data_IF_655063465727
#
_entry.id   IF_655063465727
#
_cell.length_a   1.000
_cell.length_b   1.000
_cell.length_c   1.000
_cell.angle_alpha   90.00
_cell.angle_beta   90.00
_cell.angle_gamma   90.00
#
_symmetry.space_group_name_H-M   'P 1'
#
loop_
_entity.id
_entity.type
_entity.pdbx_description
1 polymer ?
#
# COMPACT_ATOMS: atom_id res chain seq x y z
N UNK A 1 16.06 -11.64 -6.43
CA UNK A 1 15.52 -12.59 -5.31
C UNK A 1 16.85 -13.39 -4.54
N UNK A 2 17.71 -14.11 -5.19
CA UNK A 2 18.44 -14.80 -4.12
C UNK A 2 19.01 -14.02 -2.97
N UNK A 3 19.33 -12.47 -2.95
CA UNK A 3 19.39 -12.23 -1.76
C UNK A 3 18.25 -11.93 -0.64
N UNK A 4 17.10 -12.16 -0.54
CA UNK A 4 16.33 -12.74 -0.03
C UNK A 4 15.67 -13.70 0.60
N UNK A 5 16.11 -14.94 -0.34
CA UNK A 5 16.49 -16.54 0.14
C UNK A 5 15.08 -16.88 0.36
N UNK A 6 14.13 -16.64 -0.48
CA UNK A 6 12.69 -16.85 -0.58
C UNK A 6 12.01 -15.93 0.90
N UNK A 7 12.16 -15.56 1.10
CA UNK A 7 11.57 -14.43 2.13
C UNK A 7 11.17 -12.97 1.64
N UNK A 8 9.99 -13.24 1.26
CA UNK A 8 8.92 -12.12 0.49
C UNK A 8 7.61 -11.68 1.39
N UNK A 9 6.98 -10.46 0.22
CA UNK A 9 5.70 -10.45 0.93
C UNK A 9 4.77 -11.13 -0.28
N UNK A 10 3.19 -11.07 -0.11
CA UNK A 10 2.43 -11.56 -0.92
C UNK A 10 0.99 -10.11 -0.69
N UNK A 11 0.47 -9.83 -1.76
CA UNK A 11 -0.59 -9.08 -1.75
C UNK A 11 -1.74 -9.54 -1.31
N UNK A 12 -2.56 -10.04 -0.83
CA UNK A 12 -3.68 -10.77 0.01
C UNK A 12 -4.90 -9.78 -0.51
N UNK A 13 -5.51 -8.42 -0.57
CA UNK A 13 -6.30 -7.36 -0.68
C UNK A 13 -5.61 -6.57 -1.60
N UNK A 14 -6.42 -6.00 -2.09
CA UNK A 14 -6.64 -4.26 -2.49
C UNK A 14 -8.48 -3.94 -2.95
N UNK A 15 -8.19 -2.76 -2.37
CA UNK A 15 -9.22 -1.88 -2.76
C UNK A 15 -8.86 -0.70 -3.66
N UNK A 16 -9.19 -0.27 -4.88
CA UNK A 16 -9.13 0.85 -5.93
C UNK A 16 -9.97 1.14 -6.01
N UNK A 17 -10.53 2.86 -5.97
CA UNK A 17 -11.30 4.08 -6.26
C UNK A 17 -10.56 4.31 -7.18
N UNK A 18 -11.36 4.33 -8.41
CA UNK A 18 -10.97 5.14 -9.84
C UNK A 18 -11.99 6.84 -9.89
N UNK A 19 -11.14 7.76 -9.42
CA UNK A 19 -11.85 9.30 -9.65
C UNK A 19 -11.87 9.78 -10.99
N UNK A 20 -10.88 9.94 -11.28
CA UNK A 20 -11.02 10.48 -12.63
C UNK A 20 -9.83 9.94 -13.40
N UNK A 21 -9.86 10.24 -14.94
CA UNK A 21 -9.51 9.41 -16.23
C UNK A 21 -8.31 9.89 -16.24
N UNK A 22 -7.12 8.85 -16.94
CA UNK A 22 -5.87 9.10 -17.60
C UNK A 22 -6.31 9.13 -19.30
N UNK A 23 -5.61 10.10 -19.55
CA UNK A 23 -5.18 10.26 -21.21
C UNK A 23 -3.97 9.34 -21.24
N UNK A 24 -3.61 8.90 -22.73
CA UNK A 24 -2.60 8.04 -23.04
C UNK A 24 -1.45 9.37 -23.00
N UNK A 25 0.06 9.03 -22.04
CA UNK A 25 0.66 9.98 -22.49
C UNK A 25 0.76 11.29 -20.85
N UNK A 26 -0.58 11.17 -20.00
CA UNK A 26 -0.69 11.71 -18.90
C UNK A 26 0.64 11.40 -17.72
N UNK A 27 1.65 12.67 -17.55
CA UNK A 27 2.31 12.05 -16.52
C UNK A 27 1.56 12.16 -15.16
N UNK A 28 2.06 10.84 -14.54
CA UNK A 28 1.44 10.65 -13.28
C UNK A 28 2.81 10.41 -12.11
N UNK A 29 2.64 10.51 -10.76
CA UNK A 29 3.47 10.20 -9.90
C UNK A 29 2.55 9.56 -8.84
N UNK A 30 3.14 8.93 -7.75
CA UNK A 30 2.03 8.29 -6.71
C UNK A 30 2.83 8.56 -5.30
N UNK A 31 2.07 8.70 -4.21
CA UNK A 31 2.61 8.95 -3.03
C UNK A 31 2.37 8.05 -2.29
N UNK A 32 2.96 7.32 -1.60
CA UNK A 32 2.24 6.12 -0.96
C UNK A 32 2.79 6.23 0.61
N UNK A 33 2.10 5.70 1.31
CA UNK A 33 2.13 6.08 3.01
C UNK A 33 1.83 4.49 3.63
N UNK A 34 2.63 4.26 4.22
CA UNK A 34 2.68 2.96 5.27
C UNK A 34 1.31 2.68 6.43
N UNK A 35 0.38 2.55 6.04
CA UNK A 35 -1.18 3.32 7.35
C UNK A 35 -1.17 2.15 8.49
N UNK A 36 -0.73 0.68 8.63
CA UNK A 36 -0.72 0.12 8.87
C UNK A 36 0.54 -1.11 8.97
N UNK A 37 1.22 -1.69 10.22
CA UNK A 37 2.22 -2.58 10.37
C UNK A 37 1.56 -3.82 11.46
N UNK A 38 1.73 -4.82 11.47
CA UNK A 38 1.57 -5.77 12.39
C UNK A 38 2.97 -6.76 12.24
N UNK A 39 3.09 -7.83 13.35
CA UNK A 39 4.34 -9.13 13.45
C UNK A 39 4.58 -9.53 11.60
N UNK A 40 3.14 -9.22 10.77
CA UNK A 40 3.54 -10.07 9.11
C UNK A 40 3.24 -9.79 8.49
N UNK A 41 2.15 -8.31 8.39
CA UNK A 41 1.30 -7.64 7.57
C UNK A 41 1.71 -6.40 7.89
N UNK A 42 1.30 -5.66 6.79
CA UNK A 42 0.95 -4.40 6.78
C UNK A 42 -0.06 -3.92 5.59
N UNK A 43 -0.49 -2.81 5.58
CA UNK A 43 -1.48 -2.05 4.90
C UNK A 43 -0.50 -0.22 4.53
N UNK A 44 -0.19 -0.56 2.90
CA UNK A 44 -0.19 0.81 1.93
C UNK A 44 -1.42 1.15 1.53
N UNK A 45 -1.15 2.39 1.68
CA UNK A 45 -2.27 3.51 0.69
C UNK A 45 -1.26 4.00 -0.28
N UNK A 46 -1.61 4.15 -1.56
CA UNK A 46 -1.16 4.96 -3.10
C UNK A 46 -2.36 5.73 -3.14
N UNK A 47 -1.94 7.07 -3.69
CA UNK A 47 -2.22 8.19 -4.53
C UNK A 47 -1.86 8.49 -5.49
N UNK A 48 -2.46 7.97 -6.68
CA UNK A 48 -1.68 8.20 -8.51
C UNK A 48 -2.87 9.35 -8.24
N UNK A 49 -1.62 10.73 -8.53
CA UNK A 49 -1.95 11.61 -9.29
C UNK A 49 -1.39 12.54 -10.69
N UNK A 50 -2.25 13.08 -11.17
CA UNK A 50 -1.88 13.90 -12.62
C UNK A 50 -0.85 14.84 -12.11
N UNK A 51 0.21 14.56 -13.11
CA UNK A 51 1.73 15.66 -12.13
C UNK A 51 1.62 16.61 -12.64
N UNK A 52 0.55 16.95 -13.82
CA UNK A 52 0.78 18.62 -14.32
C UNK A 52 -0.54 19.48 -13.34
N UNK A 53 -1.54 18.52 -13.47
CA UNK A 53 -2.28 19.67 -12.44
C UNK A 53 -2.79 19.32 -11.36
N UNK A 54 -1.92 18.03 -10.29
CA UNK A 54 -1.87 17.58 -9.29
C UNK A 54 -3.41 17.09 -8.74
N UNK A 55 -4.49 17.05 -9.81
CA UNK A 55 -5.49 16.13 -9.02
C UNK A 55 -5.60 14.53 -9.18
N UNK A 56 -6.24 13.92 -8.40
CA UNK A 56 -6.13 12.55 -7.65
C UNK A 56 -7.37 11.87 -8.57
N UNK A 57 -6.23 11.14 -9.86
CA UNK A 57 -6.63 9.92 -10.55
C UNK A 57 -7.36 8.85 -10.07
N UNK A 58 -6.62 7.83 -9.00
CA UNK A 58 -6.85 7.39 -8.79
C UNK A 58 -6.39 6.75 -6.65
N UNK A 59 -7.02 5.96 -6.30
CA UNK A 59 -6.03 5.47 -4.90
C UNK A 59 -6.82 3.87 -4.99
N UNK A 60 -4.89 3.14 -4.36
CA UNK A 60 -5.32 1.69 -4.26
C UNK A 60 -4.50 1.39 -2.45
N UNK A 61 -5.48 0.97 -2.27
CA UNK A 61 -5.20 0.66 -0.46
C UNK A 61 -4.57 -0.94 -0.61
N UNK A 62 -3.57 -1.18 -0.09
CA UNK A 62 -3.01 -2.71 -0.44
C UNK A 62 -2.98 -3.54 1.32
N UNK A 63 -3.58 -4.56 0.87
CA UNK A 63 -2.84 -5.14 2.54
C UNK A 63 -1.90 -6.31 1.85
N UNK A 64 -0.66 -6.38 2.83
CA UNK A 64 0.23 -7.28 2.58
C UNK A 64 0.38 -8.39 3.22
N UNK A 65 1.15 -9.57 3.28
CA UNK A 65 1.52 -11.03 4.12
C UNK A 65 2.70 -11.12 3.76
N UNK A 66 3.65 -11.28 4.87
CA UNK A 66 4.96 -12.08 5.07
C UNK A 66 4.92 -13.19 4.03
N UNK A 67 5.48 -13.98 4.00
CA UNK A 67 5.54 -15.11 2.98
C UNK A 67 6.47 -15.68 3.07
N UNK A 68 7.06 -17.18 3.19
CA UNK A 68 7.88 -17.93 2.96
C UNK A 68 8.06 -18.29 1.29
N UNK A 69 8.37 -18.65 0.21
CA UNK A 69 8.18 -19.11 -0.59
C UNK A 69 8.84 -20.39 -0.57
N UNK A 70 9.27 -20.80 0.27
CA UNK A 70 10.35 -22.16 0.40
C UNK A 70 9.16 -23.25 1.43
N UNK A 71 8.94 -22.50 2.50
CA UNK A 71 7.51 -23.22 3.26
C UNK A 71 6.41 -23.05 3.41
N UNK A 72 6.09 -22.23 1.87
CA UNK A 72 4.88 -21.94 1.24
C UNK A 72 3.30 -21.69 1.97
N UNK A 73 4.07 -20.66 3.50
CA UNK A 73 2.96 -20.24 4.44
C UNK A 73 3.48 -18.71 4.65
N UNK A 74 2.75 -17.83 5.50
CA UNK A 74 3.09 -17.12 6.50
C UNK A 74 4.07 -17.42 7.57
N UNK A 75 4.96 -15.85 7.33
CA UNK A 75 6.00 -15.57 8.24
C UNK A 75 5.78 -14.42 9.12
N UNK A 76 6.16 -13.89 10.06
CA UNK A 76 6.46 -12.84 10.82
C UNK A 76 7.81 -12.07 10.08
N UNK A 77 7.89 -10.49 9.81
CA UNK A 77 8.96 -10.14 9.15
C UNK A 77 10.53 -10.19 10.26
N UNK A 78 11.02 -10.25 9.23
CA UNK A 78 12.76 -10.34 9.34
C UNK A 78 12.80 -9.38 10.51
N UNK A 79 13.91 -9.30 11.38
CA UNK A 79 14.40 -7.82 12.32
C UNK A 79 14.31 -6.68 11.03
N UNK A 80 14.99 -6.97 10.50
CA UNK A 80 15.98 -5.98 9.18
C UNK A 80 14.65 -5.21 8.75
N UNK A 81 13.66 -6.06 8.14
CA UNK A 81 12.14 -5.53 7.24
C UNK A 81 11.48 -5.03 8.33
N UNK A 82 11.21 -5.31 10.18
CA UNK A 82 10.16 -4.59 11.05
C UNK A 82 10.87 -3.33 11.33
N UNK A 83 12.24 -3.44 11.30
CA UNK A 83 13.48 -2.03 11.49
C UNK A 83 12.74 -1.07 10.51
N UNK A 84 13.50 -1.43 9.20
CA UNK A 84 12.33 -0.57 8.56
C UNK A 84 11.36 0.23 8.21
N UNK A 85 10.26 -0.85 8.92
CA UNK A 85 9.29 -0.60 8.94
C UNK A 85 8.91 0.54 9.75
N UNK A 86 8.77 -0.06 10.98
CA UNK A 86 8.98 1.00 12.15
C UNK A 86 9.55 2.68 11.57
N UNK A 87 10.70 2.71 10.89
CA UNK A 87 11.86 3.87 10.78
C UNK A 87 10.52 4.36 9.81
N UNK A 88 9.61 4.06 8.43
CA UNK A 88 8.88 4.46 8.17
C UNK A 88 7.76 4.85 8.57
N UNK A 89 7.15 4.17 9.78
CA UNK A 89 6.22 4.73 10.34
C UNK A 89 6.36 6.02 10.84
N UNK A 90 7.63 6.09 11.85
CA UNK A 90 8.12 7.26 12.58
C UNK A 90 8.43 8.35 11.50
N UNK A 91 8.81 8.26 10.43
CA UNK A 91 8.94 9.07 9.22
C UNK A 91 7.50 9.87 8.77
N UNK A 92 6.70 9.39 8.90
CA UNK A 92 5.22 9.46 8.41
C UNK A 92 4.36 9.23 9.76
N UNK A 93 4.08 9.68 10.73
CA UNK A 93 3.56 10.02 12.12
C UNK A 93 2.81 10.75 11.57
N UNK A 94 3.19 12.32 10.84
CA UNK A 94 2.36 13.41 10.97
C UNK A 94 1.11 13.31 10.12
N UNK A 95 1.23 12.40 9.05
CA UNK A 95 0.52 12.19 8.08
C UNK A 95 -0.73 11.63 8.52
N UNK A 96 -1.76 12.16 8.09
CA UNK A 96 -3.14 11.75 7.87
C UNK A 96 -3.60 10.39 7.20
N UNK A 97 -4.44 9.78 7.74
CA UNK A 97 -4.49 8.70 7.37
C UNK A 97 -5.74 9.06 6.55
N UNK A 98 -5.71 8.73 5.33
CA UNK A 98 -6.55 8.88 4.09
C UNK A 98 -8.09 8.55 4.57
N UNK A 99 -9.29 9.03 4.42
CA UNK A 99 -10.18 9.17 4.88
C UNK A 99 -11.33 7.79 3.95
N UNK A 100 -10.34 7.95 3.07
CA UNK A 100 -11.20 6.39 2.31
C UNK A 100 -10.46 4.88 2.65
N UNK A 101 -9.35 5.26 3.36
CA UNK A 101 -8.67 3.74 3.46
C UNK A 101 -9.88 3.36 4.37
N UNK A 102 -10.29 1.72 4.29
CA UNK A 102 -10.86 0.83 5.11
C UNK A 102 -12.08 1.05 4.45
N UNK A 103 -12.59 2.04 3.81
CA UNK A 103 -13.79 1.75 2.87
C UNK A 103 -14.39 0.86 2.39
N UNK A 104 -15.61 0.53 2.56
CA UNK A 104 -16.02 -0.93 1.19
C UNK A 104 -16.78 -0.22 0.57
N UNK A 105 -17.51 -1.08 -0.49
CA UNK A 105 -18.41 -0.59 -1.63
C UNK A 105 -19.68 -0.52 -1.44
N UNK A 106 -20.31 0.46 -1.18
CA UNK A 106 -21.73 0.41 -1.02
C UNK A 106 -22.55 1.32 -1.98
N UNK A 107 -23.87 0.96 -2.45
CA UNK A 107 -24.58 1.64 -3.42
C UNK A 107 -25.44 2.96 -2.56
N UNK A 108 -25.48 4.09 -2.26
CA UNK A 108 -26.04 5.08 -1.87
C UNK A 108 -27.28 5.03 -3.08
N UNK A 109 -28.57 5.26 -2.00
CA UNK A 109 -29.48 5.94 -2.51
C UNK A 109 -29.61 7.54 -2.93
N UNK A 110 -29.76 7.43 -4.24
CA UNK A 110 -29.65 9.11 -4.58
C UNK A 110 -31.14 10.02 -4.18
#
# INVERSE_FOLDING_TARGET
MEARGGHEYVIVENHVHYIDELALGTPIHVTTQLIAVDDKRYILFHRIWKSETNELAATNEVKCLGFNLTERRPENWRPVVAERLEQILQAQAGEEIPAVAGQGIALKKR
#
